data_IF_980094482921
#
_entry.id   IF_980094482921
#
_cell.length_a   1.000
_cell.length_b   1.000
_cell.length_c   1.000
_cell.angle_alpha   90.00
_cell.angle_beta   90.00
_cell.angle_gamma   90.00
#
_symmetry.space_group_name_H-M   'P 1'
#
loop_
_entity.id
_entity.type
_entity.pdbx_description
1 polymer ?
#
# COMPACT_ATOMS: atom_id res chain seq x y z
N UNK A 1 -20.31 -19.21 3.46
CA UNK A 1 -20.16 -17.23 3.75
C UNK A 1 -18.55 -17.68 2.64
N UNK A 2 -18.11 -16.55 1.89
CA UNK A 2 -17.02 -16.38 0.98
C UNK A 2 -16.58 -15.21 1.69
N UNK A 3 -15.83 -15.23 2.44
CA UNK A 3 -14.97 -14.07 2.84
C UNK A 3 -14.22 -13.76 2.03
N UNK A 4 -14.23 -12.00 1.43
CA UNK A 4 -13.54 -11.33 0.61
C UNK A 4 -12.93 -10.22 1.57
N UNK A 5 -11.59 -10.24 0.98
CA UNK A 5 -10.97 -9.02 1.81
C UNK A 5 -11.29 -8.04 0.76
N UNK A 6 -11.65 -7.01 1.76
CA UNK A 6 -11.71 -5.74 1.51
C UNK A 6 -10.59 -4.38 1.95
N UNK A 7 -10.54 -3.79 0.63
CA UNK A 7 -9.76 -2.42 1.13
C UNK A 7 -10.26 -1.53 1.94
N UNK A 8 -9.61 -0.44 2.06
CA UNK A 8 -10.41 0.73 2.96
C UNK A 8 -11.04 1.39 1.71
N UNK A 9 -12.34 1.64 2.00
CA UNK A 9 -13.06 2.66 1.39
C UNK A 9 -12.19 3.96 0.78
N UNK A 10 -12.38 4.70 -0.18
CA UNK A 10 -11.68 5.73 -0.79
C UNK A 10 -11.61 7.06 -0.05
N UNK A 11 -12.62 7.29 0.27
CA UNK A 11 -13.12 8.29 1.60
C UNK A 11 -12.22 8.40 2.84
N UNK A 12 -11.89 6.97 3.16
CA UNK A 12 -11.26 7.08 4.67
C UNK A 12 -9.52 7.26 4.17
N UNK A 13 -9.16 7.01 2.87
CA UNK A 13 -7.82 6.96 2.69
C UNK A 13 -7.53 8.75 2.91
N UNK A 14 -6.47 9.20 3.15
CA UNK A 14 -5.78 10.20 3.21
C UNK A 14 -4.44 10.93 2.81
N UNK A 15 -4.05 9.81 2.71
CA UNK A 15 -2.65 9.60 1.88
C UNK A 15 -2.12 8.68 1.04
N UNK A 16 -2.20 8.89 -0.36
CA UNK A 16 -1.61 8.08 -1.13
C UNK A 16 0.04 8.29 -1.73
N UNK A 17 0.62 7.40 -1.61
CA UNK A 17 2.17 7.44 -1.79
C UNK A 17 2.34 6.50 -3.21
N UNK A 18 3.20 7.30 -4.42
CA UNK A 18 3.37 6.48 -5.50
C UNK A 18 4.63 6.00 -4.86
N UNK A 19 4.39 4.39 -5.22
CA UNK A 19 5.77 3.57 -5.00
C UNK A 19 5.98 2.89 -6.04
N UNK A 20 5.42 3.06 -7.56
CA UNK A 20 5.40 2.11 -8.64
C UNK A 20 7.05 2.00 -9.25
N UNK A 21 7.95 2.89 -8.99
CA UNK A 21 9.52 2.77 -9.31
C UNK A 21 9.96 1.80 -8.24
N UNK A 22 9.72 1.30 -7.23
CA UNK A 22 10.21 0.29 -5.71
C UNK A 22 9.33 -0.86 -6.15
N UNK A 23 8.45 -1.35 -6.92
CA UNK A 23 7.22 -2.17 -6.76
C UNK A 23 8.55 -4.12 -6.71
N UNK A 24 9.46 -3.54 -6.91
CA UNK A 24 10.15 -5.21 -7.41
C UNK A 24 11.14 -5.09 -5.85
N UNK A 25 11.56 -4.01 -5.16
CA UNK A 25 11.84 -3.81 -3.86
C UNK A 25 11.03 -4.71 -2.98
N UNK A 26 9.80 -3.75 -3.34
CA UNK A 26 8.73 -4.71 -2.28
C UNK A 26 7.87 -6.23 -2.36
N UNK A 27 8.47 -6.44 -3.33
CA UNK A 27 8.31 -7.89 -3.69
C UNK A 27 9.27 -9.00 -3.61
N UNK A 28 10.42 -8.84 -3.47
CA UNK A 28 11.55 -8.97 -3.20
C UNK A 28 11.39 -8.90 -1.80
N UNK A 29 10.92 -8.45 -0.67
CA UNK A 29 10.87 -8.76 0.58
C UNK A 29 9.51 -9.68 1.12
N UNK A 30 8.89 -8.98 0.07
CA UNK A 30 7.17 -10.54 0.43
C UNK A 30 7.84 -11.99 0.16
N UNK A 31 8.79 -12.22 -0.42
CA UNK A 31 9.27 -14.00 -1.12
C UNK A 31 9.83 -14.01 -0.48
N UNK A 32 10.31 -12.81 0.93
CA UNK A 32 11.26 -13.62 2.49
C UNK A 32 10.24 -14.35 3.01
N UNK A 33 8.78 -14.32 2.78
CA UNK A 33 7.86 -14.51 3.56
C UNK A 33 7.09 -15.75 3.50
N UNK A 34 7.33 -16.65 2.63
CA UNK A 34 6.85 -17.63 1.87
C UNK A 34 6.08 -18.90 2.94
N UNK A 35 6.47 -18.72 4.19
CA UNK A 35 6.08 -19.78 4.93
C UNK A 35 4.90 -19.03 6.03
N UNK A 36 4.88 -17.66 5.74
CA UNK A 36 3.85 -16.66 6.31
C UNK A 36 2.51 -16.55 5.44
N UNK A 37 2.73 -16.67 4.11
CA UNK A 37 1.63 -16.52 3.08
C UNK A 37 0.80 -17.95 2.74
N UNK A 38 -0.12 -18.06 3.45
CA UNK A 38 -0.88 -19.04 3.12
C UNK A 38 -1.09 -19.37 1.08
N UNK A 39 -1.03 -18.44 0.69
CA UNK A 39 -1.49 -18.72 -0.87
C UNK A 39 -0.10 -18.44 -1.51
N UNK A 40 1.32 -18.05 -1.20
CA UNK A 40 2.30 -17.83 -1.84
C UNK A 40 2.54 -18.04 -3.13
N UNK A 41 2.30 -19.29 -3.46
CA UNK A 41 2.61 -20.06 -5.18
C UNK A 41 1.47 -19.64 -6.05
N UNK A 42 0.18 -18.44 -5.36
CA UNK A 42 -0.50 -18.34 -6.17
C UNK A 42 -0.24 -16.31 -6.40
N UNK A 43 0.32 -16.12 -5.64
CA UNK A 43 1.02 -14.92 -5.53
C UNK A 43 2.60 -15.03 -6.63
N UNK A 44 3.17 -15.87 -6.32
CA UNK A 44 4.59 -15.79 -7.18
C UNK A 44 4.18 -16.26 -8.42
N UNK A 45 2.80 -16.80 -8.93
CA UNK A 45 2.29 -16.86 -10.42
C UNK A 45 2.36 -15.68 -11.26
N UNK A 46 1.48 -14.38 -9.89
CA UNK A 46 0.68 -13.37 -10.74
C UNK A 46 1.90 -12.57 -12.02
N UNK A 47 1.59 -12.35 -13.01
CA UNK A 47 2.30 -11.61 -14.19
C UNK A 47 2.62 -10.03 -13.23
N UNK A 48 3.47 -9.83 -13.85
CA UNK A 48 4.60 -8.63 -13.62
C UNK A 48 3.60 -7.56 -13.53
N UNK A 49 2.32 -7.15 -14.14
CA UNK A 49 2.25 -5.91 -14.29
C UNK A 49 1.00 -5.75 -12.76
N UNK A 50 0.44 -7.19 -12.50
CA UNK A 50 -0.20 -7.20 -11.60
C UNK A 50 0.72 -6.92 -10.05
N UNK A 51 2.13 -7.59 -10.04
CA UNK A 51 2.52 -7.25 -9.13
C UNK A 51 2.79 -5.81 -8.92
N UNK A 52 3.04 -5.12 -9.98
CA UNK A 52 3.07 -3.65 -10.08
C UNK A 52 2.21 -3.06 -9.51
N UNK A 53 0.72 -3.39 -9.79
CA UNK A 53 -0.44 -2.87 -9.51
C UNK A 53 -0.50 -2.65 -8.00
N UNK A 54 -0.53 -4.39 -7.39
CA UNK A 54 -0.18 -4.82 -5.68
C UNK A 54 0.74 -4.05 -5.46
N UNK A 55 1.45 -3.38 -5.16
CA UNK A 55 3.09 -3.26 -5.12
C UNK A 55 3.51 -1.84 -4.88
N UNK A 56 2.47 -1.24 -6.40
CA UNK A 56 3.03 0.63 -6.77
C UNK A 56 2.03 1.25 -5.99
N UNK A 57 1.45 1.14 -5.25
CA UNK A 57 0.66 2.43 -4.60
C UNK A 57 1.33 1.87 -3.35
N UNK A 58 0.56 3.16 -2.43
CA UNK A 58 0.60 2.71 -0.43
C UNK A 58 -0.86 3.61 -0.42
N UNK A 59 -1.62 3.27 0.50
CA UNK A 59 -2.61 3.88 1.08
C UNK A 59 -2.72 3.49 2.34
N UNK A 60 -2.77 5.39 3.38
CA UNK A 60 -2.48 5.37 4.61
C UNK A 60 -3.76 6.19 5.16
N UNK A 61 -4.51 5.90 6.20
CA UNK A 61 -4.87 7.09 6.78
C UNK A 61 -4.08 7.86 8.18
N UNK A 62 -4.62 8.98 8.65
CA UNK A 62 -3.78 9.70 9.32
C UNK A 62 -4.92 9.71 10.53
N UNK A 63 -4.40 9.37 11.11
CA UNK A 63 -5.25 9.04 12.72
C UNK A 63 -4.68 10.48 13.56
N UNK A 64 -3.77 11.05 13.52
CA UNK A 64 -3.04 12.50 14.01
C UNK A 64 -2.86 13.20 13.19
N UNK A 65 -2.48 14.65 13.20
CA UNK A 65 -2.12 15.38 12.55
C UNK A 65 -2.10 16.90 13.18
N UNK A 66 -0.88 17.64 13.30
CA UNK A 66 -1.14 18.89 13.43
C UNK A 66 -0.94 19.95 12.38
N UNK A 67 -0.68 19.14 11.14
CA UNK A 67 -0.59 20.16 9.69
C UNK A 67 -1.47 20.01 8.34
N UNK A 68 -2.02 18.94 8.50
CA UNK A 68 -3.40 18.33 7.76
C UNK A 68 -4.16 17.99 8.66
N UNK A 69 -5.24 18.34 8.88
CA UNK A 69 -6.44 17.65 9.95
C UNK A 69 -7.48 16.99 8.77
N UNK A 70 -6.88 16.03 7.57
CA UNK A 70 -7.66 15.22 6.88
C UNK A 70 -8.52 15.71 5.34
N UNK A 71 -8.68 17.34 5.47
CA UNK A 71 -8.92 17.83 4.52
C UNK A 71 -8.33 17.83 2.52
N UNK A 72 -7.28 17.02 2.96
CA UNK A 72 -6.68 17.01 1.37
C UNK A 72 -6.12 16.10 1.73
N UNK A 73 -6.16 15.11 0.46
CA UNK A 73 -5.23 13.76 0.47
C UNK A 73 -3.87 13.95 0.45
N UNK A 74 -2.63 13.67 0.85
CA UNK A 74 -1.37 13.43 1.17
C UNK A 74 -0.75 12.96 -0.47
N UNK A 75 0.42 13.19 -0.76
CA UNK A 75 1.37 12.66 -1.51
C UNK A 75 2.27 12.32 -0.83
N UNK A 76 3.01 12.46 0.42
CA UNK A 76 3.57 12.40 1.05
C UNK A 76 3.21 12.13 2.87
N UNK A 77 4.29 11.34 3.13
CA UNK A 77 3.71 10.83 4.86
C UNK A 77 4.17 12.59 5.64
N UNK A 78 5.24 12.95 5.58
CA UNK A 78 5.76 13.99 5.78
C UNK A 78 5.38 15.46 5.63
N UNK A 79 4.37 15.70 4.31
CA UNK A 79 3.90 16.66 3.64
C UNK A 79 3.32 17.60 4.69
N UNK A 80 3.82 19.14 4.88
CA UNK A 80 3.55 19.83 5.93
C UNK A 80 4.66 20.34 6.94
N UNK A 81 5.39 18.72 7.40
CA UNK A 81 6.52 19.17 8.31
C UNK A 81 7.50 19.85 7.84
N UNK A 82 8.00 20.57 8.85
CA UNK A 82 9.08 21.55 8.71
C UNK A 82 10.73 21.01 9.32
N UNK A 83 11.60 20.70 8.39
CA UNK A 83 13.03 19.90 9.14
C UNK A 83 13.70 20.71 8.53
#
# INVERSE_FOLDING_TARGET
>A
VERRGAGWPDWQITTQIDTWAYWRTVWNAVRCHQTQLPAYHLLEGLPEEQHKALWGGQTFYRAFSLVNGGRTVEHDLFEGLRF
#
